data_IF_203622337121
#
_entry.id   IF_203622337121
#
_cell.length_a   1.000
_cell.length_b   1.000
_cell.length_c   1.000
_cell.angle_alpha   90.00
_cell.angle_beta   90.00
_cell.angle_gamma   90.00
#
_symmetry.space_group_name_H-M   'P 1'
#
loop_
_entity.id
_entity.type
_entity.pdbx_description
1 polymer ?
#
# COMPACT_ATOMS: atom_id res chain seq x y z
N UNK A 1 2.56 4.48 6.45
CA UNK A 1 4.36 3.64 6.82
C UNK A 1 5.23 4.81 7.08
N UNK A 2 5.84 5.04 5.96
CA UNK A 2 6.83 5.98 6.08
C UNK A 2 6.76 7.06 6.87
N UNK A 3 5.92 7.94 7.06
CA UNK A 3 5.69 8.99 7.98
C UNK A 3 5.54 8.52 9.12
N UNK A 4 5.23 7.08 9.56
CA UNK A 4 5.32 6.59 10.52
C UNK A 4 6.39 6.74 11.25
N UNK A 5 7.13 6.29 10.31
CA UNK A 5 8.73 5.92 10.73
C UNK A 5 10.06 6.90 10.65
N UNK A 6 9.18 8.05 10.15
CA UNK A 6 9.66 9.19 10.52
C UNK A 6 10.45 9.64 9.02
N UNK A 7 9.84 9.03 8.27
CA UNK A 7 10.51 9.87 7.22
C UNK A 7 9.77 10.91 5.96
N UNK A 8 8.47 11.22 6.47
CA UNK A 8 8.39 12.41 6.02
C UNK A 8 7.96 13.03 4.25
N UNK A 9 7.37 11.07 3.80
CA UNK A 9 6.86 11.79 2.48
C UNK A 9 5.70 11.86 2.26
N UNK A 10 5.73 13.27 1.27
CA UNK A 10 4.14 13.78 0.50
C UNK A 10 3.72 12.05 -0.44
N UNK A 11 2.60 12.23 0.12
CA UNK A 11 1.43 11.58 -0.87
C UNK A 11 1.25 11.48 -2.40
N UNK A 12 1.93 11.13 -3.62
CA UNK A 12 1.27 11.24 -4.49
C UNK A 12 0.01 11.49 -4.69
N UNK A 13 -0.01 12.57 -6.42
CA UNK A 13 -0.94 12.96 -6.87
C UNK A 13 -1.77 12.20 -7.53
N UNK A 14 -3.30 11.92 -7.54
CA UNK A 14 -3.72 10.86 -8.35
C UNK A 14 -3.62 11.77 -10.15
N UNK A 15 -2.89 10.25 -10.43
CA UNK A 15 -2.88 10.44 -11.98
C UNK A 15 -4.20 9.74 -12.96
N UNK A 16 -4.42 10.54 -14.26
CA UNK A 16 -5.44 9.23 -15.15
C UNK A 16 -4.55 9.55 -16.59
N UNK A 17 -4.43 8.61 -17.17
CA UNK A 17 -3.98 8.30 -18.38
C UNK A 17 -4.77 7.63 -19.78
N UNK A 18 -4.49 7.90 -20.66
CA UNK A 18 -5.35 7.74 -22.10
C UNK A 18 -5.30 6.47 -22.73
N UNK A 19 -3.89 5.78 -21.86
CA UNK A 19 -3.47 4.23 -22.14
C UNK A 19 -3.14 3.59 -21.31
N UNK A 20 -3.34 1.87 -21.01
CA UNK A 20 -2.80 1.11 -20.10
C UNK A 20 -1.82 1.01 -19.58
N UNK A 21 -1.00 0.96 -20.70
CA UNK A 21 0.35 0.98 -20.55
C UNK A 21 1.42 1.72 -19.36
N UNK A 22 0.72 3.42 -18.83
CA UNK A 22 0.92 4.00 -17.81
C UNK A 22 0.68 3.44 -16.72
N UNK A 23 -0.05 3.21 -16.40
CA UNK A 23 -1.10 2.35 -15.39
C UNK A 23 -0.38 1.32 -15.00
N UNK A 24 0.04 0.34 -15.58
CA UNK A 24 0.75 -0.98 -15.40
C UNK A 24 2.04 -0.12 -14.86
N UNK A 25 3.01 0.69 -15.82
CA UNK A 25 4.19 1.09 -15.33
C UNK A 25 4.40 1.43 -14.12
N UNK A 26 2.81 2.23 -13.22
CA UNK A 26 2.71 2.89 -12.42
C UNK A 26 2.63 1.67 -11.09
N UNK A 27 1.62 0.81 -11.62
CA UNK A 27 1.32 -0.74 -10.61
C UNK A 27 2.91 -1.22 -10.28
N UNK A 28 3.76 -1.28 -11.09
CA UNK A 28 5.16 -1.91 -11.22
C UNK A 28 6.35 -1.04 -10.44
N UNK A 29 6.23 0.38 -10.67
CA UNK A 29 7.00 1.48 -9.21
C UNK A 29 5.95 1.45 -8.20
N UNK A 30 5.16 1.16 -8.24
CA UNK A 30 4.31 1.48 -6.99
C UNK A 30 4.74 -0.25 -6.13
N UNK A 31 5.10 -1.11 -6.77
CA UNK A 31 5.40 -2.55 -5.92
C UNK A 31 6.87 -2.72 -5.54
N UNK A 32 7.78 -2.16 -6.58
CA UNK A 32 9.03 -1.56 -6.07
C UNK A 32 9.31 -0.80 -5.16
N UNK A 33 8.33 0.16 -4.44
CA UNK A 33 8.88 1.01 -3.86
C UNK A 33 8.15 0.57 -2.83
N UNK A 34 7.27 -0.40 -2.82
CA UNK A 34 6.97 -1.55 -1.22
C UNK A 34 8.14 -1.75 -0.87
N UNK A 35 8.57 -2.56 -1.94
CA UNK A 35 9.73 -4.00 -1.57
C UNK A 35 10.94 -3.06 -0.65
N UNK A 36 11.22 -1.80 -1.90
CA UNK A 36 12.94 -0.75 -0.92
C UNK A 36 12.40 -0.50 0.26
N UNK A 37 10.99 -0.14 0.63
CA UNK A 37 10.65 0.19 1.72
C UNK A 37 11.20 -0.79 3.09
N UNK A 38 11.24 -2.00 2.49
CA UNK A 38 11.59 -3.03 3.97
C UNK A 38 13.09 -3.26 3.49
N UNK A 39 13.68 -3.21 2.38
CA UNK A 39 14.58 -3.28 1.97
C UNK A 39 15.90 -2.43 3.13
N UNK A 40 15.15 -1.51 2.87
CA UNK A 40 15.78 -0.30 3.46
C UNK A 40 15.77 0.23 4.74
N UNK A 41 15.07 -0.78 5.56
CA UNK A 41 14.02 -0.83 6.96
C UNK A 41 14.34 -2.51 7.44
N UNK A 42 15.31 -3.06 7.21
CA UNK A 42 15.36 -4.32 7.89
C UNK A 42 15.12 -4.83 9.29
N UNK A 43 14.89 -4.07 10.01
CA UNK A 43 14.50 -3.97 11.66
C UNK A 43 13.26 -3.24 11.62
N UNK A 44 12.11 -3.13 10.94
CA UNK A 44 10.98 -2.48 10.86
C UNK A 44 10.35 -3.42 11.54
N UNK A 45 9.57 -2.92 12.97
CA UNK A 45 8.84 -3.71 13.41
C UNK A 45 7.39 -4.31 12.89
N UNK A 46 6.65 -5.42 12.15
CA UNK A 46 6.01 -6.00 12.09
C UNK A 46 4.33 -5.70 13.29
N UNK A 47 4.38 -6.56 13.71
CA UNK A 47 3.69 -6.50 14.96
C UNK A 47 3.93 -5.67 15.92
N UNK A 48 2.93 -4.79 16.58
CA UNK A 48 2.99 -4.11 17.62
C UNK A 48 1.51 -4.34 18.61
N UNK A 49 2.10 -4.26 19.65
CA UNK A 49 0.95 -4.54 20.86
C UNK A 49 0.68 -3.51 21.18
N UNK A 50 1.11 -2.48 21.73
CA UNK A 50 0.70 -1.29 22.13
C UNK A 50 0.20 -0.25 20.62
N UNK A 51 -0.83 0.34 21.25
CA UNK A 51 -2.02 1.35 20.19
C UNK A 51 -1.38 2.22 20.01
N UNK A 52 -0.06 2.60 20.79
CA UNK A 52 0.02 3.92 20.43
C UNK A 52 1.24 3.77 19.43
N UNK A 53 1.85 2.79 18.96
CA UNK A 53 3.00 2.47 18.16
C UNK A 53 2.37 1.89 16.74
N UNK A 54 0.87 1.97 16.78
CA UNK A 54 0.15 1.51 15.77
C UNK A 54 0.42 2.80 14.50
N UNK A 55 -0.42 2.77 13.63
CA UNK A 55 -0.27 3.63 12.45
C UNK A 55 -1.56 3.61 12.13
N UNK A 56 -2.26 4.89 12.53
CA UNK A 56 -3.44 5.95 12.20
C UNK A 56 -3.40 5.75 11.21
N UNK A 57 -4.59 5.22 10.45
CA UNK A 57 -5.40 5.45 9.10
C UNK A 57 -6.34 6.66 8.96
N UNK A 58 -6.20 7.00 7.77
CA UNK A 58 -6.86 8.32 7.38
C UNK A 58 -9.11 7.77 7.57
N UNK A 59 -9.08 6.70 8.05
CA UNK A 59 -10.62 5.62 7.90
C UNK A 59 -10.60 5.51 8.85
N UNK A 60 -10.02 5.65 10.04
CA UNK A 60 -10.64 5.69 11.55
C UNK A 60 -9.58 4.56 11.87
N UNK A 61 -8.96 3.53 11.64
CA UNK A 61 -8.57 2.23 12.25
C UNK A 61 -7.35 2.47 12.65
N UNK A 62 -6.63 1.81 13.62
CA UNK A 62 -5.30 1.48 13.60
C UNK A 62 -4.80 -0.16 13.38
N UNK A 63 -3.17 -0.11 12.38
CA UNK A 63 -2.76 -1.08 12.32
C UNK A 63 -1.38 -1.33 12.25
N UNK A 64 -1.20 -2.32 12.72
CA UNK A 64 0.66 -2.59 12.85
C UNK A 64 0.91 -2.73 11.00
N UNK A 65 1.90 -3.05 11.25
CA UNK A 65 2.53 -3.40 9.25
C UNK A 65 2.20 -4.40 8.69
N UNK A 66 2.10 -5.32 9.48
CA UNK A 66 1.89 -6.88 8.55
C UNK A 66 0.20 -6.98 8.29
N UNK A 67 -0.78 -6.04 9.44
CA UNK A 67 -1.98 -5.74 9.12
C UNK A 67 -2.17 -4.86 8.18
N UNK A 68 -1.61 -4.07 8.05
CA UNK A 68 -1.70 -3.31 6.17
C UNK A 68 -0.73 -4.08 5.33
N UNK A 69 0.11 -4.60 5.53
CA UNK A 69 0.27 -5.71 4.30
C UNK A 69 -0.98 -6.44 3.58
N UNK A 70 -1.36 -7.30 4.70
CA UNK A 70 -2.25 -8.02 4.56
C UNK A 70 -3.33 -7.10 3.80
N UNK A 71 -3.91 -5.98 4.50
CA UNK A 71 -4.92 -5.40 3.91
C UNK A 71 -4.26 -5.01 2.51
N UNK A 72 -3.19 -4.53 1.91
CA UNK A 72 -2.63 -4.14 0.66
C UNK A 72 -2.95 -5.46 -0.52
N UNK A 73 -2.78 -6.63 -0.22
CA UNK A 73 -2.64 -7.43 -0.85
C UNK A 73 -4.30 -8.07 -1.26
N UNK A 74 -5.21 -8.00 0.01
CA UNK A 74 -6.49 -8.34 -0.28
C UNK A 74 -7.24 -7.62 -0.78
N UNK A 75 -6.68 -5.74 -0.74
CA UNK A 75 -7.13 -4.83 -1.83
C UNK A 75 -7.03 -5.19 -2.99
N UNK A 76 -5.21 -5.62 -3.49
CA UNK A 76 -5.73 -6.06 -4.98
C UNK A 76 -5.87 -7.03 -5.33
N UNK A 77 -6.16 -8.28 -4.60
CA UNK A 77 -7.12 -9.02 -5.07
C UNK A 77 -8.32 -8.84 -5.49
N UNK A 78 -9.12 -8.10 -4.57
CA UNK A 78 -10.09 -7.45 -4.95
C UNK A 78 -10.72 -6.95 -6.00
N UNK A 79 -9.69 -5.83 -6.32
CA UNK A 79 -9.60 -5.11 -7.60
C UNK A 79 -9.75 -5.90 -8.54
N UNK A 80 -8.81 -6.85 -8.76
CA UNK A 80 -8.46 -8.03 -9.98
C UNK A 80 -10.02 -8.36 -10.11
N UNK A 81 -10.63 -9.04 -9.31
CA UNK A 81 -12.27 -9.62 -9.16
C UNK A 81 -12.91 -9.30 -9.62
N UNK A 82 -12.98 -7.19 -9.05
CA UNK A 82 -13.78 -6.62 -10.13
C UNK A 82 -13.74 -6.84 -11.52
N UNK A 83 -12.52 -6.31 -11.89
CA UNK A 83 -12.51 -6.23 -13.26
C UNK A 83 -12.56 -7.47 -13.69
N UNK A 84 -12.31 -8.50 -13.47
CA UNK A 84 -12.94 -9.78 -14.19
C UNK A 84 -14.11 -10.17 -14.39
N UNK A 85 -15.03 -9.43 -13.39
CA UNK A 85 -16.54 -9.65 -13.29
C UNK A 85 -17.10 -8.24 -14.39
N UNK A 86 -16.27 -7.43 -14.41
CA UNK A 86 -16.81 -6.55 -15.45
C UNK A 86 -16.39 -7.17 -16.89
N UNK A 87 -15.43 -7.78 -17.09
CA UNK A 87 -15.48 -8.30 -18.79
C UNK A 87 -15.84 -9.71 -18.89
N UNK A 88 -16.47 -10.48 -17.96
CA UNK A 88 -17.73 -11.02 -18.12
C UNK A 88 -19.18 -10.89 -18.52
N UNK A 89 -19.08 -9.90 -18.16
CA UNK A 89 -20.49 -9.16 -18.12
C UNK A 89 -20.54 -8.66 -19.70
#
# INVERSE_FOLDING_TARGET
MENHIGLNTIRPERCFFDHVEPYIEKLHQAFSYCKNVFEQNPNLPLEELENSEKINTNWGQQYDVEQLLEHAIVHILRHRRQIENIIKE
#
